data_IF_340748930634
#
_entry.id   IF_340748930634
#
_cell.length_a   1.000
_cell.length_b   1.000
_cell.length_c   1.000
_cell.angle_alpha   90.00
_cell.angle_beta   90.00
_cell.angle_gamma   90.00
#
_symmetry.space_group_name_H-M   'P 1'
#
loop_
_entity.id
_entity.type
_entity.pdbx_description
1 polymer ?
#
# COMPACT_ATOMS: atom_id res chain seq x y z
N UNK A 1 -4.13 11.32 0.36
CA UNK A 1 -3.34 11.77 0.94
C UNK A 1 -2.95 12.79 0.75
N UNK A 2 -4.38 13.99 0.58
CA UNK A 2 -4.19 15.82 1.45
C UNK A 2 -4.48 15.41 3.10
N UNK A 3 -5.14 14.10 3.52
CA UNK A 3 -5.29 13.84 4.83
C UNK A 3 -4.38 13.11 5.46
N UNK A 4 -3.38 12.26 4.73
CA UNK A 4 -2.00 12.22 5.52
C UNK A 4 -1.55 13.14 5.66
N UNK A 5 -1.05 14.71 4.60
CA UNK A 5 0.15 15.63 4.83
C UNK A 5 -0.30 16.19 6.07
N UNK A 6 -1.44 16.29 6.52
CA UNK A 6 -1.88 17.31 7.59
C UNK A 6 -2.41 16.53 9.02
N UNK A 7 -1.86 15.15 8.92
CA UNK A 7 -1.75 14.74 10.45
C UNK A 7 -2.85 13.67 10.96
N UNK A 8 -3.79 14.53 10.10
CA UNK A 8 -5.38 14.05 10.29
C UNK A 8 -5.68 12.12 9.75
N UNK A 9 -5.12 11.75 9.19
CA UNK A 9 -4.78 10.84 8.73
C UNK A 9 -4.79 9.12 9.97
N UNK A 10 -3.77 9.33 11.09
CA UNK A 10 -3.23 8.66 12.09
C UNK A 10 -4.23 8.35 12.55
N UNK A 11 -5.32 9.38 13.09
CA UNK A 11 -6.53 9.11 14.19
C UNK A 11 -7.19 8.61 13.67
N UNK A 12 -7.62 8.57 12.23
CA UNK A 12 -8.50 7.75 11.31
C UNK A 12 -8.24 6.30 11.21
N UNK A 13 -6.68 5.79 11.16
CA UNK A 13 -6.24 4.70 10.93
C UNK A 13 -6.55 3.84 12.05
N UNK A 14 -6.14 4.24 13.56
CA UNK A 14 -6.36 4.18 15.02
C UNK A 14 -7.89 3.88 14.96
N UNK A 15 -8.93 4.67 14.58
CA UNK A 15 -10.50 4.82 14.20
C UNK A 15 -11.25 3.69 13.68
N UNK A 16 -10.69 3.31 12.78
CA UNK A 16 -11.15 2.27 11.33
C UNK A 16 -10.66 1.30 11.48
N UNK A 17 -9.50 1.14 11.62
CA UNK A 17 -8.63 0.07 12.42
C UNK A 17 -8.58 -0.43 10.66
N UNK A 18 -8.57 -2.29 10.10
CA UNK A 18 -8.01 -2.60 8.69
C UNK A 18 -8.92 -1.75 7.75
N UNK A 19 -10.09 -1.22 7.66
CA UNK A 19 -11.13 -0.59 7.07
C UNK A 19 -10.48 0.70 6.18
N UNK A 20 -9.86 1.39 6.93
CA UNK A 20 -9.00 2.47 6.03
C UNK A 20 -7.99 2.24 5.72
N UNK A 21 -7.09 1.13 5.69
CA UNK A 21 -5.94 0.39 4.81
C UNK A 21 -6.30 -0.25 3.75
N UNK A 22 -7.61 -0.79 3.39
CA UNK A 22 -8.27 -1.86 2.32
C UNK A 22 -8.45 -1.12 1.24
N UNK A 23 -8.38 0.19 1.06
CA UNK A 23 -8.88 0.73 -0.07
C UNK A 23 -7.65 1.46 -0.84
N UNK A 24 -7.40 2.14 -2.04
CA UNK A 24 -5.98 2.85 -2.36
C UNK A 24 -5.33 3.92 -1.61
N UNK A 25 -6.71 4.48 -0.63
CA UNK A 25 -5.54 5.37 0.42
C UNK A 25 -4.83 4.78 1.19
N UNK A 26 -4.76 3.53 1.89
CA UNK A 26 -3.94 2.82 2.72
C UNK A 26 -3.07 2.07 1.96
N UNK A 27 -2.98 1.98 0.25
CA UNK A 27 -2.24 1.59 0.01
C UNK A 27 -1.09 2.81 -0.23
N UNK A 28 -1.88 4.26 -0.65
CA UNK A 28 -0.97 5.14 -0.89
C UNK A 28 -0.24 5.89 0.33
N UNK A 29 -0.95 5.60 1.63
CA UNK A 29 -0.45 5.66 3.03
C UNK A 29 0.64 4.86 3.82
N UNK A 30 0.63 3.02 2.79
CA UNK A 30 1.65 2.79 3.62
C UNK A 30 3.02 2.44 2.21
N UNK A 31 2.64 3.39 0.96
CA UNK A 31 3.74 3.73 0.35
C UNK A 31 4.63 4.83 0.73
N UNK A 32 3.61 6.21 1.32
CA UNK A 32 4.15 7.17 1.88
C UNK A 32 5.24 7.34 2.73
N UNK A 33 4.77 6.28 3.84
CA UNK A 33 5.15 5.97 5.01
C UNK A 33 6.45 5.63 4.72
N UNK A 34 6.63 4.13 3.85
CA UNK A 34 7.75 3.42 3.35
C UNK A 34 8.69 4.14 2.74
N UNK A 35 8.61 4.99 1.72
CA UNK A 35 9.17 5.82 1.49
C UNK A 35 10.23 6.99 2.53
N UNK A 36 9.10 7.44 3.04
CA UNK A 36 9.62 8.65 4.09
C UNK A 36 10.69 8.19 4.80
N UNK A 37 10.58 6.65 5.18
CA UNK A 37 11.39 6.27 6.39
C UNK A 37 12.74 5.78 5.63
N UNK A 38 12.32 5.04 3.71
CA UNK A 38 13.52 4.88 3.33
C UNK A 38 14.30 5.97 2.98
N UNK A 39 14.00 7.27 2.72
CA UNK A 39 14.64 8.26 2.86
C UNK A 39 15.60 8.92 3.50
N UNK A 40 14.94 8.83 5.19
CA UNK A 40 15.33 8.68 5.93
C UNK A 40 16.69 8.08 6.54
N UNK A 41 17.21 6.70 5.66
CA UNK A 41 17.87 6.00 6.33
C UNK A 41 18.95 5.37 4.99
N UNK A 42 18.56 5.68 3.62
CA UNK A 42 19.53 5.33 2.79
C UNK A 42 19.30 6.99 1.89
N UNK A 43 18.83 8.00 2.30
CA UNK A 43 18.71 9.41 0.94
C UNK A 43 18.08 8.82 0.10
N UNK A 44 18.10 9.62 -0.87
CA UNK A 44 18.05 9.77 -2.31
C UNK A 44 17.15 8.80 -2.94
N UNK A 45 17.78 7.40 -2.73
CA UNK A 45 17.74 5.85 -3.35
C UNK A 45 16.97 5.42 -2.03
N UNK A 46 16.35 6.05 -1.18
CA UNK A 46 15.13 5.51 -0.40
C UNK A 46 13.78 5.90 -1.08
N UNK A 47 14.00 6.55 -2.30
CA UNK A 47 12.39 7.04 -2.71
C UNK A 47 12.44 6.12 -2.84
N UNK A 48 12.95 5.19 -4.02
CA UNK A 48 12.46 3.64 -4.70
C UNK A 48 12.33 2.85 -4.67
N UNK A 49 13.15 2.63 -3.69
CA UNK A 49 13.13 1.70 -2.59
C UNK A 49 11.99 1.34 -1.33
N UNK A 50 11.69 2.26 -0.49
CA UNK A 50 10.82 2.29 0.64
C UNK A 50 9.72 2.04 0.13
N UNK A 51 9.37 2.82 -1.13
CA UNK A 51 7.77 2.54 -1.84
C UNK A 51 7.16 1.23 -2.35
N UNK A 52 8.62 0.66 -3.01
CA UNK A 52 8.38 -0.88 -3.74
C UNK A 52 8.46 -1.90 -2.55
N UNK A 53 9.19 -1.38 -1.56
CA UNK A 53 9.46 -2.61 -0.67
C UNK A 53 7.78 -2.59 0.64
N UNK A 54 7.29 -1.49 0.64
CA UNK A 54 6.45 -1.23 1.73
C UNK A 54 4.78 -1.68 1.18
N UNK A 55 4.66 -1.82 -0.63
CA UNK A 55 3.78 -2.23 -0.85
C UNK A 55 3.85 -3.48 -1.44
N UNK A 56 5.19 -4.18 -1.43
CA UNK A 56 5.57 -5.68 -2.30
C UNK A 56 4.58 -6.65 -1.37
N UNK A 57 3.98 -6.60 -0.30
CA UNK A 57 2.85 -7.49 0.08
C UNK A 57 1.77 -7.35 -0.37
N UNK A 58 1.51 -6.28 -0.35
CA UNK A 58 0.09 -5.98 -1.20
C UNK A 58 0.06 -6.40 -2.68
N UNK A 59 0.96 -6.32 -3.02
CA UNK A 59 1.22 -6.61 -4.82
C UNK A 59 1.21 -8.17 -4.86
N UNK A 60 2.00 -9.13 -4.13
CA UNK A 60 2.22 -10.21 -4.32
C UNK A 60 0.61 -10.59 -3.50
N UNK A 61 0.13 -10.38 -2.95
CA UNK A 61 -1.38 -10.62 -2.18
C UNK A 61 -2.39 -10.44 -3.52
N UNK A 62 -2.15 -9.77 -4.20
CA UNK A 62 -2.89 -9.23 -5.58
C UNK A 62 -2.60 -10.25 -6.45
N UNK A 63 -1.38 -10.45 -6.78
CA UNK A 63 -1.01 -11.52 -7.94
C UNK A 63 -1.49 -13.17 -7.54
N UNK A 64 -1.36 -13.32 -6.14
CA UNK A 64 -1.14 -15.11 -5.70
C UNK A 64 -3.06 -14.99 -6.02
N UNK A 65 -4.18 -13.54 -4.99
CA UNK A 65 -4.95 -14.03 -5.20
C UNK A 65 -5.96 -13.97 -6.58
N UNK A 66 -5.69 -12.99 -7.14
CA UNK A 66 -5.51 -13.20 -8.78
C UNK A 66 -5.38 -14.05 -9.73
N UNK A 67 -4.31 -15.20 -9.33
CA UNK A 67 -4.41 -16.55 -10.16
C UNK A 67 -5.03 -17.52 -9.35
N UNK A 68 -5.31 -17.94 -7.96
CA UNK A 68 -6.45 -18.61 -7.43
C UNK A 68 -7.79 -18.71 -8.09
N UNK A 69 -8.12 -17.27 -8.26
CA UNK A 69 -9.70 -16.62 -8.64
C UNK A 69 -9.55 -17.21 -9.90
N UNK A 70 -8.33 -17.13 -11.30
CA UNK A 70 -7.94 -17.22 -12.71
C UNK A 70 -8.53 -19.01 -12.63
N UNK A 71 -7.97 -19.70 -11.56
CA UNK A 71 -7.79 -21.27 -12.01
C UNK A 71 -9.48 -21.61 -11.36
N UNK A 72 -10.13 -20.63 -10.28
CA UNK A 72 -11.60 -21.57 -9.90
C UNK A 72 -12.60 -21.04 -10.94
N UNK A 73 -12.06 -19.49 -11.75
CA UNK A 73 -12.85 -19.26 -12.49
C UNK A 73 -12.37 -18.85 -13.89
N UNK A 74 -13.56 -19.08 -14.99
CA UNK A 74 -12.95 -18.80 -16.52
C UNK A 74 -13.27 -17.04 -16.68
N UNK A 75 -11.58 -16.63 -16.36
CA UNK A 75 -11.44 -14.88 -16.16
C UNK A 75 -12.00 -14.57 -18.16
N UNK A 76 -12.99 -13.90 -18.33
CA UNK A 76 -13.52 -13.63 -19.45
C UNK A 76 -12.31 -12.21 -19.59
N UNK A 77 -11.22 -12.23 -20.53
CA UNK A 77 -10.93 -10.99 -21.09
C UNK A 77 -12.17 -10.17 -22.03
N UNK A 78 -11.80 -8.58 -20.94
CA UNK A 78 -12.56 -7.84 -21.42
C UNK A 78 -12.71 -7.57 -23.26
#
# INVERSE_FOLDING_TARGET
>A
VFLTLFGLYEPIVNFAGAGATVPLSGFGYSLCKGVMKAVNDEGLIGIIKGGVMSTAAGITAAIVFGYIIALIFKPKQK
#
